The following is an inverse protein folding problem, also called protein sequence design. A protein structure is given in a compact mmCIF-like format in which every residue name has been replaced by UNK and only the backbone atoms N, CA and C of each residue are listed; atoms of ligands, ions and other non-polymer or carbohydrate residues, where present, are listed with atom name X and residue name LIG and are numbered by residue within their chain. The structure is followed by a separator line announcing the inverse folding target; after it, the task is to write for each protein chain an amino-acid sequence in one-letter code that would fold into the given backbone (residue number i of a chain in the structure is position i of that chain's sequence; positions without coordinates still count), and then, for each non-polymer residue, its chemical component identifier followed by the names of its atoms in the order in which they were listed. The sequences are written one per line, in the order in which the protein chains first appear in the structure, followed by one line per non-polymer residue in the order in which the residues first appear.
data_IF_696534229430
#
_entry.id   IF_696534229430
#
_cell.length_a   1.000
_cell.length_b   1.000
_cell.length_c   1.000
_cell.angle_alpha   90.00
_cell.angle_beta   90.00
_cell.angle_gamma   90.00
#
_symmetry.space_group_name_H-M   'P 1'
#
loop_
_entity.id
_entity.type
_entity.pdbx_description
1 polymer ?
#
# COMPACT_ATOMS: atom_id res chain seq x y z
N UNK A 1 6.13 -6.98 12.30
CA UNK A 1 5.75 -5.98 11.65
C UNK A 1 7.31 -5.38 10.84
N UNK A 2 7.29 -5.89 9.89
CA UNK A 2 8.54 -5.33 9.42
C UNK A 2 9.14 -3.84 9.15
N UNK A 3 10.23 -3.48 8.93
CA UNK A 3 11.08 -1.92 9.27
C UNK A 3 10.69 -1.93 7.00
N UNK A 4 10.95 -0.67 6.74
CA UNK A 4 11.27 -0.38 5.35
C UNK A 4 12.03 -1.35 4.72
N UNK A 5 13.38 -1.61 5.29
CA UNK A 5 14.32 -2.15 4.85
C UNK A 5 14.08 -3.59 4.15
N UNK A 6 13.53 -4.11 5.44
CA UNK A 6 12.78 -5.43 5.39
C UNK A 6 11.29 -5.70 4.32
N UNK A 7 11.09 -4.71 4.38
CA UNK A 7 9.91 -5.10 3.74
C UNK A 7 10.04 -4.21 2.01
N UNK A 8 10.82 -3.17 1.35
CA UNK A 8 11.09 -2.57 0.21
C UNK A 8 12.60 -2.70 -0.29
N UNK A 9 13.85 -2.17 1.33
CA UNK A 9 15.30 -2.19 0.55
C UNK A 9 15.83 -3.40 0.19
N UNK A 10 14.98 -4.52 0.39
CA UNK A 10 15.98 -6.14 0.41
C UNK A 10 15.30 -6.45 -0.65
N UNK A 11 14.65 -5.87 -1.35
CA UNK A 11 13.60 -6.51 -2.32
C UNK A 11 13.68 -6.05 -3.53
N UNK A 12 14.30 -4.52 -3.51
CA UNK A 12 14.11 -3.47 -4.74
C UNK A 12 15.82 -2.66 -4.69
N UNK A 13 16.17 -2.61 -6.05
CA UNK A 13 17.35 -2.38 -6.33
C UNK A 13 17.40 -0.92 -6.33
N UNK A 14 18.25 0.08 -5.59
CA UNK A 14 18.01 1.63 -6.30
C UNK A 14 19.02 1.95 -7.07
N UNK A 15 18.68 2.24 -8.52
CA UNK A 15 19.50 2.50 -8.88
C UNK A 15 20.13 3.93 -9.44
N UNK A 16 19.58 4.84 -8.81
CA UNK A 16 19.60 5.93 -8.74
C UNK A 16 18.72 7.20 -7.71
N UNK A 17 19.22 8.69 -7.39
CA UNK A 17 18.97 8.98 -6.98
C UNK A 17 17.16 9.41 -6.78
N UNK A 18 17.09 9.26 -8.62
CA UNK A 18 15.15 9.99 -8.56
C UNK A 18 14.53 8.44 -8.27
N UNK A 19 15.28 7.19 -8.35
CA UNK A 19 14.48 6.23 -7.88
C UNK A 19 14.61 6.21 -6.35
N UNK A 20 15.07 6.48 -5.57
CA UNK A 20 15.33 6.15 -4.03
C UNK A 20 14.43 7.38 -4.00
N UNK A 21 14.20 8.75 -4.51
CA UNK A 21 13.30 9.87 -3.95
C UNK A 21 11.69 8.94 -4.02
N UNK A 22 11.08 8.06 -5.28
CA UNK A 22 10.07 7.66 -5.67
C UNK A 22 9.97 6.10 -5.11
N UNK A 23 10.87 4.87 -5.13
CA UNK A 23 10.19 3.73 -4.08
C UNK A 23 9.78 4.41 -3.01
N UNK A 24 10.66 5.10 -1.61
CA UNK A 24 10.29 5.29 -0.31
C UNK A 24 8.41 5.94 -0.50
N UNK A 25 8.58 6.84 -1.07
CA UNK A 25 7.55 7.82 -1.05
C UNK A 25 6.42 6.83 -1.38
N UNK A 26 6.30 6.28 -2.49
CA UNK A 26 4.95 5.19 -2.73
C UNK A 26 4.71 4.26 -1.81
N UNK A 27 5.99 3.53 -1.29
CA UNK A 27 5.74 3.11 0.26
C UNK A 27 5.11 3.57 1.19
N UNK A 28 5.64 5.02 1.63
CA UNK A 28 5.19 5.43 2.49
C UNK A 28 3.43 5.93 2.36
N UNK A 29 3.31 6.25 0.72
CA UNK A 29 1.56 6.31 0.61
C UNK A 29 1.19 4.66 0.68
N UNK A 30 1.28 4.02 0.38
CA UNK A 30 0.92 2.44 0.60
C UNK A 30 0.07 2.55 1.77
N UNK A 31 1.71 2.53 2.98
CA UNK A 31 1.71 2.11 4.22
C UNK A 31 0.78 3.22 5.14
N UNK A 32 0.46 4.27 4.87
CA UNK A 32 -0.49 5.46 5.34
C UNK A 32 -1.87 5.28 4.64
N UNK A 33 -2.09 5.23 3.56
CA UNK A 33 -3.22 5.42 3.14
C UNK A 33 -3.80 3.81 2.49
N UNK A 34 -3.72 2.83 2.47
CA UNK A 34 -3.87 1.43 1.99
C UNK A 34 -3.35 0.06 2.69
N UNK A 35 -2.64 0.18 3.57
CA UNK A 35 -2.12 -1.20 4.52
C UNK A 35 -3.27 -1.07 5.53
N UNK A 36 -3.53 -2.65 5.59
CA UNK A 36 -4.37 -2.62 6.61
C UNK A 36 -3.63 -2.64 8.32
N UNK A 37 -4.09 -1.78 9.15
CA UNK A 37 -3.23 -1.67 10.26
C UNK A 37 -4.35 -2.67 11.55
N UNK A 38 -3.06 -3.47 12.08
CA UNK A 38 -4.31 -4.57 13.24
C UNK A 38 -4.74 -3.44 13.77
N UNK A 39 -3.79 -2.72 14.60
CA UNK A 39 -4.13 -1.67 15.81
C UNK A 39 -4.83 -0.64 15.54
N UNK A 40 -5.97 -0.58 14.31
CA UNK A 40 -6.46 0.29 13.59
C UNK A 40 -8.10 -0.60 13.24
N UNK A 41 -8.17 -1.74 13.51
CA UNK A 41 -9.29 -2.39 13.32
C UNK A 41 -9.01 -2.86 11.91
N UNK A 42 -7.89 -3.03 11.28
CA UNK A 42 -7.69 -2.99 9.70
C UNK A 42 -8.01 -1.84 9.03
N UNK A 43 -8.06 -0.45 9.16
CA UNK A 43 -7.73 0.11 8.70
C UNK A 43 -6.62 0.73 8.44
N UNK A 44 -6.18 1.71 7.69
CA UNK A 44 -4.73 2.68 7.28
C UNK A 44 -5.04 3.77 7.80
N UNK A 45 -3.77 4.00 8.22
CA UNK A 45 -3.65 5.48 9.23
C UNK A 45 -4.19 6.73 8.71
N UNK A 46 -4.17 7.08 7.60
CA UNK A 46 -5.12 7.99 7.07
C UNK A 46 -6.13 7.66 6.03
N UNK A 47 -6.80 6.25 5.94
CA UNK A 47 -7.70 5.86 5.34
C UNK A 47 -8.48 4.86 6.36
N UNK A 48 -9.68 5.64 6.60
CA UNK A 48 -10.88 4.76 7.55
C UNK A 48 -11.43 3.77 5.93
N UNK A 49 -12.02 2.19 7.29
CA UNK A 49 -12.35 1.34 6.20
C UNK A 49 -14.06 2.07 5.76
N UNK A 50 -14.44 1.68 4.55
CA UNK A 50 -15.28 1.70 3.98
C UNK A 50 -16.37 1.24 4.78
N UNK A 51 -17.79 1.65 4.24
CA UNK A 51 -19.00 1.07 5.09
C UNK A 51 -19.13 -0.28 4.22
N UNK A 52 -19.88 -1.47 5.10
CA UNK A 52 -19.76 -2.38 4.60
C UNK A 52 -20.95 -2.41 3.34
N UNK A 53 -21.14 -2.72 2.53
CA UNK A 53 -21.62 -2.88 1.30
C UNK A 53 -22.46 -4.51 1.15
N UNK A 54 -23.97 -4.41 0.86
CA UNK A 54 -24.46 -5.98 0.55
C UNK A 54 -24.32 -6.49 -0.66
N UNK A 55 -24.26 -5.22 -1.85
CA UNK A 55 -23.62 -5.63 -2.90
C UNK A 55 -22.76 -5.56 -3.35
N UNK A 56 -22.25 -6.45 -4.66
CA UNK A 56 -21.65 -6.91 -5.73
C UNK A 56 -20.33 -5.61 -6.12
N UNK A 57 -20.11 -5.12 -5.43
CA UNK A 57 -19.27 -3.99 -5.85
C UNK A 57 -17.67 -4.87 -6.43
N UNK A 58 -17.33 -3.76 -7.65
CA UNK A 58 -16.19 -4.12 -8.09
C UNK A 58 -14.91 -3.89 -7.27
N UNK A 59 -14.20 -4.48 -7.16
CA UNK A 59 -12.46 -4.40 -6.56
C UNK A 59 -11.81 -4.38 -8.10
N UNK A 60 -11.23 -3.64 -7.75
CA UNK A 60 -9.94 -2.91 -8.57
C UNK A 60 -8.43 -3.07 -7.95
N UNK A 61 -7.77 -4.32 -8.95
CA UNK A 61 -5.93 -4.54 -8.63
C UNK A 61 -5.35 -3.26 -9.06
N UNK A 62 -4.27 -2.37 -7.97
CA UNK A 62 -3.26 -2.02 -8.89
C UNK A 62 -2.13 -2.19 -8.11
N UNK A 63 -1.12 -2.90 -9.05
CA UNK A 63 0.16 -2.81 -8.90
C UNK A 63 1.01 -1.59 -8.54
N UNK A 64 1.56 -1.84 -7.52
CA UNK A 64 3.03 -0.79 -7.27
C UNK A 64 4.21 -1.19 -7.36
N UNK A 65 5.04 -0.87 -7.68
CA UNK A 65 6.76 -1.40 -7.22
C UNK A 65 7.09 -2.07 -8.05
N UNK A 66 6.65 -2.42 -9.37
CA UNK A 66 6.90 -3.96 -9.72
C UNK A 66 5.96 -5.08 -9.76
N UNK A 67 4.85 -4.83 -8.59
CA UNK A 67 4.03 -5.85 -8.26
C UNK A 67 4.50 -6.40 -6.63
N UNK A 68 5.45 -5.63 -6.39
CA UNK A 68 5.78 -5.85 -4.64
C UNK A 68 4.84 -5.26 -3.93
N UNK A 69 3.91 -4.32 -4.33
CA UNK A 69 2.36 -4.00 -3.30
C UNK A 69 1.58 -4.33 -4.01
N UNK A 70 0.35 -4.61 -3.69
CA UNK A 70 -0.91 -4.63 -4.41
C UNK A 70 -2.01 -3.88 -3.67
N UNK A 71 -2.87 -2.89 -4.31
CA UNK A 71 -3.56 -1.89 -3.66
C UNK A 71 -4.77 -2.31 -4.28
N UNK A 72 -5.68 -2.72 -3.68
CA UNK A 72 -7.17 -2.73 -3.45
C UNK A 72 -7.70 -1.61 -3.46
N UNK A 73 -9.08 -0.94 -4.07
CA UNK A 73 -9.86 -0.61 -3.88
C UNK A 73 -10.93 -1.03 -4.61
N UNK A 74 -11.90 -0.72 -4.03
CA UNK A 74 -13.87 -0.92 -4.37
C UNK A 74 -13.81 0.34 -4.97
N UNK A 75 -14.51 -0.03 -5.93
CA UNK A 75 -15.38 1.39 -7.32
C UNK A 75 -16.73 0.78 -7.11
N UNK A 76 -17.40 1.95 -6.64
CA UNK A 76 -19.06 2.12 -6.81
C UNK A 76 -19.17 2.39 -8.54
#
# INVERSE_FOLDING_TARGET
MGGLRRELLDRILIVNARHLRRVPAIYEAHFNEYRPHRSLGQAAPLRALPDPVEDDIKVIRRDRLGGLIHEYVQVA
#
